data_IF_830089761220
#
_entry.id   IF_830089761220
#
_cell.length_a   1.000
_cell.length_b   1.000
_cell.length_c   1.000
_cell.angle_alpha   90.00
_cell.angle_beta   90.00
_cell.angle_gamma   90.00
#
_symmetry.space_group_name_H-M   'P 1'
#
loop_
_entity.id
_entity.type
_entity.pdbx_description
1 polymer ?
#
# COMPACT_ATOMS: atom_id res chain seq x y z
N UNK A 1 -39.33 -7.68 66.80
CA UNK A 1 -40.99 -6.76 67.45
C UNK A 1 -41.42 -5.89 65.80
N UNK A 2 -42.46 -6.60 65.15
CA UNK A 2 -43.72 -6.81 65.70
C UNK A 2 -44.15 -5.02 65.19
N UNK A 3 -44.67 -4.20 63.93
CA UNK A 3 -45.84 -5.28 63.68
C UNK A 3 -46.27 -4.69 62.08
N UNK A 4 -46.86 -5.25 61.73
CA UNK A 4 -47.67 -5.27 60.65
C UNK A 4 -48.69 -4.23 60.48
N UNK A 5 -49.29 -3.65 59.22
CA UNK A 5 -50.91 -3.20 58.97
C UNK A 5 -51.11 -2.96 56.88
N UNK A 6 -51.82 -3.84 57.09
CA UNK A 6 -52.26 -3.88 55.44
C UNK A 6 -53.59 -2.83 55.49
N UNK A 7 -53.46 -2.13 54.48
CA UNK A 7 -54.94 -0.98 53.77
C UNK A 7 -55.69 -1.95 52.04
N UNK A 8 -56.20 -2.15 52.28
CA UNK A 8 -57.53 -2.56 50.97
C UNK A 8 -57.88 -1.50 50.59
N UNK A 9 -58.26 -1.27 48.98
CA UNK A 9 -59.63 -0.51 48.56
C UNK A 9 -59.36 -0.37 46.91
N UNK A 10 -59.52 -0.84 46.11
CA UNK A 10 -61.64 -0.98 46.07
C UNK A 10 -61.45 -0.47 43.99
N UNK A 11 -61.73 -1.18 43.45
CA UNK A 11 -61.95 -1.35 41.93
C UNK A 11 -63.18 0.40 42.03
N UNK A 12 -62.42 0.79 41.11
CA UNK A 12 -63.46 1.31 39.47
C UNK A 12 -63.13 1.33 38.01
N UNK A 13 -63.89 -0.51 37.28
CA UNK A 13 -63.89 0.04 36.08
C UNK A 13 -64.65 1.30 35.49
N UNK A 14 -63.75 1.69 34.61
CA UNK A 14 -64.18 2.54 33.09
C UNK A 14 -63.70 1.35 32.11
N UNK A 15 -64.73 1.28 31.25
CA UNK A 15 -64.37 0.78 29.81
C UNK A 15 -64.56 1.81 28.97
N UNK A 16 -63.39 2.05 27.76
CA UNK A 16 -63.43 2.64 27.27
C UNK A 16 -63.06 1.66 25.77
N UNK A 17 -64.32 2.23 24.65
CA UNK A 17 -63.59 1.22 23.33
C UNK A 17 -63.16 2.01 22.51
N UNK A 18 -61.84 0.95 22.28
CA UNK A 18 -60.85 1.86 21.46
C UNK A 18 -60.85 0.65 20.40
N UNK A 19 -61.22 1.60 19.11
CA UNK A 19 -61.28 0.51 18.14
C UNK A 19 -59.45 0.51 17.22
N UNK A 20 -59.71 -0.72 17.03
CA UNK A 20 -58.17 -1.17 16.49
C UNK A 20 -58.18 -1.48 15.22
N UNK A 21 -57.76 -0.48 14.85
CA UNK A 21 -57.24 -0.45 13.43
C UNK A 21 -55.91 -1.45 13.08
N UNK A 22 -55.87 -2.40 12.20
CA UNK A 22 -55.46 -3.24 11.74
C UNK A 22 -53.76 -3.23 11.35
N UNK A 23 -53.17 -3.29 12.53
CA UNK A 23 -51.52 -2.97 11.50
C UNK A 23 -51.23 -4.30 10.46
N UNK A 24 -50.69 -3.12 9.50
CA UNK A 24 -50.39 -4.19 8.35
C UNK A 24 -48.61 -3.92 9.12
N UNK A 25 -48.62 -5.51 9.20
CA UNK A 25 -47.42 -6.02 9.49
C UNK A 25 -46.40 -6.52 7.92
N UNK A 26 -45.23 -5.28 7.78
CA UNK A 26 -44.04 -5.23 6.91
C UNK A 26 -43.57 -6.47 7.03
N UNK A 27 -43.38 -7.09 5.91
CA UNK A 27 -42.60 -9.00 5.77
C UNK A 27 -41.63 -8.44 5.82
N UNK A 28 -40.67 -9.46 6.87
CA UNK A 28 -39.19 -9.49 6.92
C UNK A 28 -38.81 -9.49 6.02
N UNK A 29 -37.33 -8.83 5.75
CA UNK A 29 -36.60 -8.86 4.44
C UNK A 29 -36.61 -10.89 4.04
N UNK A 30 -36.88 -11.49 2.97
CA UNK A 30 -36.43 -12.98 2.64
C UNK A 30 -34.44 -13.04 2.90
N UNK A 31 -34.27 -13.76 3.20
CA UNK A 31 -32.90 -14.03 3.35
C UNK A 31 -32.43 -14.20 1.72
N UNK A 32 -31.23 -13.52 1.71
CA UNK A 32 -30.26 -13.22 0.47
C UNK A 32 -29.99 -14.90 -0.06
N UNK A 33 -30.79 -14.79 -1.21
CA UNK A 33 -30.40 -16.10 -2.28
C UNK A 33 -28.65 -16.22 -1.85
N UNK A 34 -28.08 -17.55 -1.47
CA UNK A 34 -26.62 -17.70 -1.55
C UNK A 34 -25.98 -17.23 -3.09
N UNK A 35 -24.98 -16.58 -3.03
CA UNK A 35 -24.60 -16.14 -4.12
C UNK A 35 -24.00 -16.96 -4.72
N UNK A 36 -24.32 -17.05 -6.44
CA UNK A 36 -24.23 -18.08 -7.61
C UNK A 36 -22.67 -18.58 -7.27
N UNK A 37 -22.59 -19.57 -7.54
CA UNK A 37 -21.55 -20.21 -7.28
C UNK A 37 -20.62 -19.80 -9.06
N UNK A 38 -19.42 -19.01 -8.71
CA UNK A 38 -19.13 -18.55 -10.16
C UNK A 38 -18.89 -19.49 -10.83
N UNK A 39 -19.64 -18.85 -12.41
CA UNK A 39 -19.25 -19.70 -13.86
C UNK A 39 -17.91 -20.05 -13.23
N UNK A 40 -17.50 -21.40 -14.38
CA UNK A 40 -16.09 -21.72 -14.19
C UNK A 40 -15.21 -21.23 -14.77
N UNK A 41 -13.93 -20.46 -14.04
CA UNK A 41 -13.34 -19.37 -15.06
C UNK A 41 -12.64 -20.47 -16.44
N UNK A 42 -12.93 -19.87 -17.50
CA UNK A 42 -12.40 -20.96 -19.22
C UNK A 42 -10.78 -20.37 -18.17
N UNK A 43 -10.36 -21.61 -19.06
CA UNK A 43 -8.57 -21.31 -19.23
C UNK A 43 -8.36 -20.55 -20.14
N UNK A 44 -8.53 -19.89 -20.86
CA UNK A 44 -8.24 -18.47 -21.35
C UNK A 44 -7.77 -17.79 -20.65
N UNK A 45 -8.29 -17.29 -19.94
CA UNK A 45 -8.18 -15.98 -18.73
C UNK A 45 -6.71 -15.98 -18.19
N UNK A 46 -6.02 -15.05 -18.48
CA UNK A 46 -4.51 -14.96 -18.72
C UNK A 46 -4.01 -14.30 -16.90
N UNK A 47 -3.12 -15.15 -16.97
CA UNK A 47 -2.60 -14.36 -15.18
C UNK A 47 -2.23 -13.06 -15.22
N UNK A 48 -1.72 -12.54 -14.08
CA UNK A 48 -1.22 -11.18 -13.90
C UNK A 48 -0.29 -11.20 -12.75
N UNK A 49 1.15 -10.65 -13.90
CA UNK A 49 2.29 -10.49 -12.32
C UNK A 49 2.73 -8.95 -12.15
N UNK A 50 1.92 -9.12 -10.68
CA UNK A 50 2.97 -7.25 -10.29
C UNK A 50 4.05 -7.62 -9.35
N UNK A 51 5.02 -6.94 -10.65
CA UNK A 51 6.59 -6.63 -10.03
C UNK A 51 6.57 -5.42 -9.34
N UNK A 52 7.34 -5.37 -8.15
CA UNK A 52 7.62 -3.76 -7.66
C UNK A 52 9.48 -3.92 -7.72
N UNK A 53 9.36 -2.41 -7.82
CA UNK A 53 10.85 -2.29 -7.31
C UNK A 53 11.22 -1.05 -7.07
N UNK A 54 11.24 -1.31 -4.84
CA UNK A 54 10.95 -0.60 -4.34
C UNK A 54 11.98 0.98 -4.62
N UNK A 55 11.41 1.73 -3.89
CA UNK A 55 11.84 3.30 -4.40
C UNK A 55 12.67 3.58 -5.80
N UNK A 56 12.16 3.05 -6.95
CA UNK A 56 12.76 3.25 -8.02
C UNK A 56 11.92 4.61 -8.63
N UNK A 57 12.69 5.81 -8.73
CA UNK A 57 12.21 7.14 -9.37
C UNK A 57 12.12 6.82 -10.52
N UNK A 58 10.76 7.82 -11.40
CA UNK A 58 10.02 6.95 -12.66
C UNK A 58 11.37 7.92 -13.73
N UNK A 59 12.33 8.84 -13.59
CA UNK A 59 13.22 9.63 -14.27
C UNK A 59 14.64 8.29 -14.87
N UNK A 60 14.37 6.91 -13.81
CA UNK A 60 15.66 6.18 -14.65
C UNK A 60 15.35 5.79 -15.42
N UNK A 61 14.32 5.64 -15.99
CA UNK A 61 13.64 4.68 -17.04
C UNK A 61 14.63 5.85 -17.99
N UNK A 62 14.77 6.97 -18.17
CA UNK A 62 14.92 7.92 -19.38
C UNK A 62 16.06 7.72 -19.02
N UNK A 63 16.76 7.30 -18.41
CA UNK A 63 18.72 7.26 -18.07
C UNK A 63 19.39 6.29 -18.98
N UNK A 64 18.86 5.67 -19.59
CA UNK A 64 19.44 4.17 -20.46
C UNK A 64 20.04 3.34 -19.83
N UNK A 65 19.73 3.30 -18.62
CA UNK A 65 20.34 2.37 -17.92
C UNK A 65 19.15 1.05 -17.33
N UNK A 66 18.60 1.15 -18.12
CA UNK A 66 17.35 -0.26 -17.97
C UNK A 66 16.64 -0.86 -19.21
N UNK A 67 17.36 -1.30 -19.81
CA UNK A 67 17.05 -1.66 -21.35
C UNK A 67 15.99 -2.53 -21.30
N UNK A 68 15.77 -3.42 -20.24
CA UNK A 68 14.53 -4.19 -20.51
C UNK A 68 13.22 -3.67 -20.29
N UNK A 69 13.26 -3.10 -18.79
CA UNK A 69 11.85 -2.30 -18.55
C UNK A 69 11.87 -1.24 -19.70
N UNK A 70 12.82 -0.62 -20.81
CA UNK A 70 12.83 0.33 -21.40
C UNK A 70 11.64 -0.38 -22.99
N UNK A 71 12.16 -1.75 -22.95
CA UNK A 71 11.88 -2.58 -24.13
C UNK A 71 10.29 -3.04 -23.84
N UNK A 72 9.83 -3.31 -22.51
CA UNK A 72 8.65 -3.39 -21.75
C UNK A 72 7.61 -1.74 -22.03
N UNK A 73 8.12 -0.86 -22.12
CA UNK A 73 7.90 0.36 -21.53
C UNK A 73 7.19 0.56 -22.79
N UNK A 74 7.83 0.59 -24.00
CA UNK A 74 8.22 0.46 -25.41
C UNK A 74 6.81 -0.37 -26.71
N UNK A 75 6.64 -1.72 -26.02
CA UNK A 75 5.98 -2.33 -26.51
C UNK A 75 4.27 -2.24 -25.62
N UNK A 76 4.51 -2.14 -24.72
CA UNK A 76 3.46 -1.56 -24.12
C UNK A 76 2.56 -0.46 -23.34
N UNK A 77 2.28 -0.19 -22.26
CA UNK A 77 2.09 1.28 -21.57
C UNK A 77 3.47 1.47 -20.49
N UNK A 78 3.30 2.58 -20.64
CA UNK A 78 4.26 3.68 -19.64
C UNK A 78 3.41 4.94 -19.03
N UNK A 79 3.18 4.99 -18.25
CA UNK A 79 2.76 6.37 -17.28
C UNK A 79 4.17 7.42 -17.52
N UNK A 80 3.85 9.08 -17.67
CA UNK A 80 4.24 9.66 -17.30
C UNK A 80 5.29 9.49 -16.03
N UNK A 81 4.51 9.19 -14.85
CA UNK A 81 5.24 8.62 -13.41
C UNK A 81 3.17 8.76 -12.56
N UNK A 82 3.62 7.54 -11.38
CA UNK A 82 2.79 7.25 -10.27
C UNK A 82 3.14 7.86 -9.41
N UNK A 83 1.73 8.76 -8.71
CA UNK A 83 1.93 9.77 -7.87
C UNK A 83 1.80 8.56 -6.18
N UNK A 84 3.13 8.85 -5.74
CA UNK A 84 2.70 7.57 -4.13
C UNK A 84 1.60 8.32 -3.21
N UNK A 85 0.89 7.27 -2.27
CA UNK A 85 0.37 7.85 -1.53
C UNK A 85 0.74 8.60 -0.89
N UNK A 86 0.45 9.89 0.16
CA UNK A 86 0.94 10.48 1.80
C UNK A 86 0.87 9.02 3.23
N UNK A 87 1.62 8.90 3.60
CA UNK A 87 3.20 9.15 3.38
C UNK A 87 3.70 8.48 2.32
N UNK A 88 4.58 8.69 1.66
CA UNK A 88 5.58 7.95 0.40
C UNK A 88 6.40 7.19 1.27
N UNK A 89 6.06 6.15 2.14
CA UNK A 89 6.68 5.24 2.52
C UNK A 89 6.07 3.60 1.59
N UNK A 90 7.37 2.84 1.99
CA UNK A 90 6.68 1.30 1.64
C UNK A 90 5.80 0.77 1.50
N UNK A 91 5.74 0.28 3.29
CA UNK A 91 4.58 -0.23 3.52
C UNK A 91 3.03 0.14 3.11
N UNK A 92 2.94 1.87 3.49
CA UNK A 92 1.81 2.21 3.31
C UNK A 92 1.52 2.16 1.72
N UNK A 93 2.64 2.39 0.73
CA UNK A 93 2.39 2.54 -0.38
C UNK A 93 2.27 1.00 -1.14
N UNK A 94 2.78 0.04 -1.21
CA UNK A 94 2.73 -1.25 -1.38
C UNK A 94 1.17 -1.64 -1.02
N UNK A 95 1.15 -1.35 0.49
CA UNK A 95 -0.36 -1.95 0.54
C UNK A 95 -1.67 -1.20 0.12
N UNK A 96 -1.32 0.08 -0.12
CA UNK A 96 -2.31 1.01 -1.63
C UNK A 96 -2.86 0.75 -2.73
N UNK A 97 -1.24 -0.34 -3.17
CA UNK A 97 -1.19 -0.83 -4.63
C UNK A 97 -1.81 -1.99 -4.66
N UNK A 98 -2.50 -2.82 -3.95
CA UNK A 98 -3.15 -3.89 -3.70
C UNK A 98 -4.26 -4.05 -3.10
N UNK A 99 -4.76 -2.59 -2.43
CA UNK A 99 -6.34 -2.48 -2.01
C UNK A 99 -6.91 -1.60 -2.62
N UNK A 100 -5.94 -0.46 -3.14
CA UNK A 100 -6.71 0.74 -3.81
C UNK A 100 -7.13 1.80 -3.09
N UNK A 101 -6.54 1.48 -1.67
CA UNK A 101 -6.88 2.45 -0.36
C UNK A 101 -5.90 2.97 -0.17
N UNK A 102 -6.18 4.54 0.53
CA UNK A 102 -5.16 5.19 0.98
C UNK A 102 -4.52 5.18 2.49
N UNK A 103 -3.70 5.39 2.70
CA UNK A 103 -2.96 4.78 4.37
C UNK A 103 -3.84 4.91 5.42
N UNK A 104 -4.75 6.30 5.40
CA UNK A 104 -5.86 6.51 6.14
C UNK A 104 -6.96 5.61 6.23
N UNK A 105 -7.44 5.02 5.18
CA UNK A 105 -8.40 3.94 5.16
C UNK A 105 -8.19 2.63 5.44
N UNK A 106 -6.87 2.18 4.93
CA UNK A 106 -5.86 0.60 4.73
C UNK A 106 -5.71 0.66 6.32
N UNK A 107 -5.07 1.92 7.47
CA UNK A 107 -4.73 1.72 8.16
C UNK A 107 -3.20 1.79 8.26
N UNK A 108 -2.32 1.16 7.54
CA UNK A 108 -0.79 1.04 7.61
C UNK A 108 -0.43 2.26 7.37
N UNK A 109 -0.83 3.06 8.32
CA UNK A 109 -0.34 4.72 8.36
C UNK A 109 1.00 5.02 8.17
N UNK A 110 1.85 4.20 8.19
CA UNK A 110 3.12 4.36 8.63
C UNK A 110 4.40 3.52 8.93
N UNK A 111 5.48 3.26 7.91
CA UNK A 111 6.18 1.73 8.29
C UNK A 111 6.87 1.63 9.94
N UNK A 112 6.37 2.89 11.04
CA UNK A 112 6.45 2.55 11.85
C UNK A 112 5.21 3.44 12.77
N UNK A 113 4.65 2.62 13.96
CA UNK A 113 3.26 2.94 14.24
C UNK A 113 2.52 2.53 15.01
N UNK A 114 1.99 2.87 16.04
CA UNK A 114 1.48 3.03 17.26
C UNK A 114 -0.44 2.13 17.37
N UNK A 115 -1.08 1.54 18.12
CA UNK A 115 -2.21 0.95 18.17
C UNK A 115 -2.68 1.29 19.79
N UNK A 116 -3.57 1.58 19.88
CA UNK A 116 -4.26 1.86 21.72
C UNK A 116 -4.31 0.49 21.97
N UNK A 117 -4.81 -0.98 21.33
CA UNK A 117 -4.97 -2.06 21.83
C UNK A 117 -3.54 -2.78 20.98
N UNK A 118 -3.23 -3.01 19.63
CA UNK A 118 -1.86 -3.98 19.26
C UNK A 118 -1.27 -3.12 19.52
N UNK A 119 -0.71 -2.40 20.26
CA UNK A 119 0.56 -1.90 20.41
C UNK A 119 1.22 -1.29 19.33
N UNK A 120 2.89 -1.77 19.66
CA UNK A 120 3.50 -0.98 18.19
C UNK A 120 4.13 -1.96 17.32
N UNK A 121 3.68 -1.57 15.97
CA UNK A 121 3.81 -1.90 14.79
C UNK A 121 5.68 -1.13 14.03
N UNK A 122 6.51 -2.15 13.34
CA UNK A 122 7.52 -1.74 12.47
C UNK A 122 8.14 -2.91 11.80
N UNK A 123 9.04 -2.63 10.26
CA UNK A 123 8.83 -3.32 9.72
C UNK A 123 9.49 -4.30 9.66
N UNK A 124 10.21 -5.19 11.05
CA UNK A 124 11.40 -5.51 11.15
C UNK A 124 10.28 -6.54 12.65
N UNK A 125 9.00 -6.11 12.85
CA UNK A 125 8.61 -7.25 13.92
C UNK A 125 7.18 -7.87 13.47
N UNK A 126 7.93 -8.92 12.94
CA UNK A 126 7.32 -9.88 11.99
C UNK A 126 6.04 -10.29 13.12
N UNK A 127 5.86 -10.61 14.41
CA UNK A 127 4.19 -10.83 14.80
C UNK A 127 3.47 -9.68 14.75
N UNK A 128 3.96 -8.71 14.47
CA UNK A 128 2.66 -7.48 14.15
C UNK A 128 3.00 -7.47 12.68
N UNK A 129 3.97 -7.79 11.47
CA UNK A 129 3.25 -7.66 10.20
C UNK A 129 2.41 -9.24 10.09
N UNK A 130 2.38 -9.86 10.87
CA UNK A 130 1.72 -10.79 10.21
C UNK A 130 0.38 -11.08 11.36
N UNK A 131 0.12 -10.38 11.83
CA UNK A 131 -0.82 -9.99 12.26
C UNK A 131 -2.14 -9.51 11.83
N UNK A 132 -2.91 -9.90 11.10
CA UNK A 132 -4.59 -9.49 10.18
C UNK A 132 -5.31 -8.30 10.74
N UNK A 133 -5.21 -8.14 11.56
CA UNK A 133 -5.35 -6.94 12.64
C UNK A 133 -4.91 -5.55 12.43
N UNK A 134 -3.90 -4.97 11.99
CA UNK A 134 -3.20 -4.19 11.65
C UNK A 134 -3.81 -3.80 10.17
N UNK A 135 -4.03 -4.90 9.25
CA UNK A 135 -4.43 -4.53 7.88
C UNK A 135 -5.88 -4.21 7.84
N UNK A 136 -6.46 -3.24 7.15
CA UNK A 136 -7.80 -3.24 6.65
C UNK A 136 -7.94 -3.17 5.17
N UNK A 137 -9.01 -3.10 4.89
CA UNK A 137 -9.25 -3.34 3.44
C UNK A 137 -9.43 -5.09 2.76
N UNK A 138 -9.37 -4.77 1.77
CA UNK A 138 -9.55 -6.44 0.85
C UNK A 138 -7.84 -6.67 -0.11
N UNK A 139 -7.01 -7.05 0.16
CA UNK A 139 -5.71 -6.88 -0.99
C UNK A 139 -6.21 -8.24 -1.81
N UNK A 140 -5.69 -7.71 -3.34
CA UNK A 140 -5.67 -8.41 -4.55
C UNK A 140 -5.60 -9.79 -4.21
N UNK A 141 -4.80 -10.32 -3.05
CA UNK A 141 -4.84 -12.03 -3.14
C UNK A 141 -5.97 -12.23 -2.39
N UNK A 142 -6.69 -11.89 -1.24
CA UNK A 142 -7.55 -12.29 -0.54
C UNK A 142 -9.12 -12.06 -1.44
N UNK A 143 -8.82 -11.03 -2.66
CA UNK A 143 -9.83 -10.51 -3.76
C UNK A 143 -10.04 -11.98 -4.42
N UNK A 144 -8.52 -12.31 -5.22
CA UNK A 144 -8.13 -13.44 -5.92
C UNK A 144 -8.97 -14.93 -4.97
N UNK A 145 -8.30 -15.11 -4.19
CA UNK A 145 -8.30 -16.60 -3.54
C UNK A 145 -9.91 -16.49 -3.17
N UNK A 146 -10.95 -16.00 -2.36
CA UNK A 146 -12.65 -15.83 -2.42
C UNK A 146 -13.06 -15.97 -3.57
N UNK A 147 -12.35 -15.53 -5.00
CA UNK A 147 -13.19 -16.14 -5.89
C UNK A 147 -12.45 -17.10 -6.96
N UNK A 148 -12.00 -17.93 -6.27
CA UNK A 148 -11.71 -19.32 -7.08
C UNK A 148 -10.31 -19.33 -7.65
N UNK A 149 -9.46 -18.04 -7.62
CA UNK A 149 -8.80 -17.77 -8.17
C UNK A 149 -6.98 -18.01 -7.08
N UNK A 150 -6.04 -18.68 -7.47
CA UNK A 150 -4.59 -18.84 -6.28
C UNK A 150 -4.03 -17.60 -6.97
N UNK A 151 -2.97 -16.93 -5.65
CA UNK A 151 -2.72 -16.32 -5.71
C UNK A 151 -1.19 -16.55 -4.94
N UNK A 152 -0.23 -15.89 -5.42
CA UNK A 152 1.12 -16.32 -5.05
C UNK A 152 1.82 -15.10 -4.80
N UNK A 153 2.76 -15.33 -3.73
CA UNK A 153 3.07 -13.42 -2.98
C UNK A 153 4.65 -14.05 -2.84
N UNK A 154 5.59 -13.29 -3.61
CA UNK A 154 6.87 -13.49 -3.10
C UNK A 154 7.20 -11.84 -2.16
N UNK A 155 7.15 -12.09 -0.96
CA UNK A 155 7.43 -11.22 0.30
C UNK A 155 6.28 -9.82 0.05
N UNK A 156 5.88 -10.05 -0.51
CA UNK A 156 4.67 -8.31 -0.15
C UNK A 156 4.17 -7.87 0.59
N UNK A 157 4.27 -6.51 1.16
CA UNK A 157 3.76 -6.48 2.42
C UNK A 157 2.64 -6.79 2.97
N UNK A 158 2.57 -7.29 3.88
CA UNK A 158 0.93 -7.71 4.35
C UNK A 158 0.70 -9.33 4.00
N UNK A 159 1.50 -9.78 2.78
CA UNK A 159 0.75 -11.23 2.31
C UNK A 159 1.24 -11.97 3.16
N UNK A 160 1.81 -11.68 4.48
CA UNK A 160 2.26 -12.68 5.65
C UNK A 160 1.09 -13.36 6.18
N UNK A 161 -0.12 -11.59 6.52
CA UNK A 161 -1.00 -12.21 7.27
C UNK A 161 -2.26 -12.64 6.94
N UNK A 162 -2.94 -13.42 7.70
CA UNK A 162 -4.53 -13.82 7.34
C UNK A 162 -5.11 -13.24 7.18
N UNK A 163 -5.57 -12.01 6.43
CA UNK A 163 -6.40 -10.85 6.01
C UNK A 163 -7.44 -11.56 5.71
N UNK A 164 -8.65 -10.85 7.05
CA UNK A 164 -10.15 -11.65 6.68
C UNK A 164 -10.30 -12.99 6.69
N UNK A 165 -9.35 -13.98 6.86
CA UNK A 165 -8.56 -15.17 7.50
C UNK A 165 -8.36 -15.77 6.11
N UNK A 166 -8.13 -14.85 5.38
CA UNK A 166 -7.31 -15.74 4.06
C UNK A 166 -6.15 -15.63 4.03
N UNK A 167 -5.12 -16.07 3.23
CA UNK A 167 -3.78 -16.03 2.63
C UNK A 167 -3.71 -16.34 1.36
N UNK A 168 -2.66 -16.11 0.80
CA UNK A 168 -2.44 -16.61 -0.85
C UNK A 168 -1.97 -17.75 -0.65
N UNK A 169 -2.58 -18.60 -1.61
CA UNK A 169 -2.12 -20.40 -1.70
C UNK A 169 -0.42 -20.49 -1.86
N UNK A 170 0.14 -19.15 -2.00
CA UNK A 170 1.90 -19.81 -2.12
C UNK A 170 2.34 -17.98 -1.28
N UNK A 171 3.31 -17.95 -0.71
CA UNK A 171 3.65 -17.15 0.27
C UNK A 171 4.85 -17.23 0.43
N UNK A 172 5.72 -16.23 0.61
CA UNK A 172 7.08 -15.82 1.12
C UNK A 172 6.99 -15.11 2.10
N UNK A 173 8.06 -15.46 3.47
CA UNK A 173 8.36 -14.04 4.19
C UNK A 173 9.05 -13.34 3.40
N UNK A 174 9.69 -11.93 3.86
CA UNK A 174 10.99 -11.28 3.48
C UNK A 174 12.22 -11.81 4.45
N UNK A 175 13.13 -12.38 3.50
CA UNK A 175 14.39 -12.48 3.82
C UNK A 175 15.17 -11.84 3.14
N UNK A 176 16.58 -10.83 4.17
CA UNK A 176 17.29 -9.97 3.54
C UNK A 176 18.38 -10.94 3.00
N UNK A 177 18.73 -10.67 1.85
CA UNK A 177 19.62 -11.23 0.82
C UNK A 177 19.26 -12.38 -0.08
N UNK A 178 18.15 -12.51 0.06
CA UNK A 178 17.41 -13.58 -1.11
C UNK A 178 18.33 -13.18 -2.55
N UNK A 179 18.43 -13.97 -3.11
CA UNK A 179 19.22 -13.12 -4.57
C UNK A 179 18.17 -13.39 -5.55
N UNK A 180 18.74 -11.88 -6.39
CA UNK A 180 17.30 -12.24 -7.60
C UNK A 180 17.39 -13.27 -8.61
N UNK A 181 18.27 -14.12 -8.53
CA UNK A 181 18.31 -15.40 -9.40
C UNK A 181 17.40 -16.34 -8.60
N UNK A 182 16.79 -16.52 -7.06
CA UNK A 182 16.09 -16.86 -6.78
C UNK A 182 14.92 -16.67 -6.49
N UNK A 183 14.60 -15.03 -6.48
CA UNK A 183 13.13 -14.88 -6.57
C UNK A 183 12.56 -15.15 -7.74
N UNK A 184 13.64 -14.78 -8.62
CA UNK A 184 12.95 -14.75 -10.55
C UNK A 184 12.90 -16.41 -10.14
N UNK A 185 13.19 -17.63 -10.22
CA UNK A 185 12.77 -18.98 -10.45
C UNK A 185 12.13 -19.35 -10.16
N UNK A 186 11.88 -19.23 -8.47
CA UNK A 186 10.81 -19.26 -7.88
C UNK A 186 9.33 -18.70 -8.26
N UNK A 187 9.09 -17.53 -8.99
CA UNK A 187 8.02 -16.90 -9.56
C UNK A 187 8.28 -17.79 -10.87
N UNK A 188 8.81 -17.82 -12.01
CA UNK A 188 8.61 -18.63 -12.96
C UNK A 188 8.11 -19.52 -12.69
N UNK A 189 8.71 -20.57 -11.80
CA UNK A 189 8.37 -21.45 -11.31
C UNK A 189 6.22 -22.03 -11.05
N UNK A 190 6.18 -20.56 -10.35
CA UNK A 190 4.84 -20.07 -9.86
C UNK A 190 4.09 -19.94 -11.25
N UNK A 191 4.49 -18.89 -12.15
CA UNK A 191 3.49 -18.95 -13.24
C UNK A 191 3.47 -20.48 -14.32
N UNK A 192 4.49 -20.77 -14.41
CA UNK A 192 4.51 -22.24 -14.85
C UNK A 192 3.33 -23.01 -14.54
N UNK A 193 3.06 -23.18 -13.22
CA UNK A 193 1.72 -23.88 -12.75
C UNK A 193 0.58 -23.85 -13.56
N UNK A 194 0.01 -25.14 -13.82
CA UNK A 194 -1.00 -25.23 -14.95
C UNK A 194 -2.65 -26.08 -14.00
N UNK A 195 -3.10 -26.22 -14.63
CA UNK A 195 -4.43 -26.87 -14.08
C UNK A 195 -4.92 -26.17 -12.59
N UNK A 196 -5.46 -27.35 -11.62
CA UNK A 196 -5.45 -26.73 -10.76
C UNK A 196 -4.80 -26.17 -9.67
N UNK A 197 -3.71 -26.06 -10.04
CA UNK A 197 -2.50 -25.31 -9.36
C UNK A 197 -2.06 -24.09 -10.34
N UNK A 198 -2.33 -23.84 -10.54
CA UNK A 198 -2.34 -22.71 -11.63
C UNK A 198 -2.72 -21.20 -11.19
N UNK A 199 -1.77 -20.63 -10.92
CA UNK A 199 -1.77 -18.89 -10.08
C UNK A 199 -2.23 -18.22 -10.80
N UNK A 200 -3.28 -17.23 -10.91
CA UNK A 200 -3.65 -16.08 -11.51
C UNK A 200 -3.32 -15.11 -11.32
N UNK A 201 -2.94 -14.84 -9.57
CA UNK A 201 -2.25 -13.47 -9.50
C UNK A 201 -0.76 -14.11 -9.27
N UNK A 202 0.26 -13.24 -9.51
CA UNK A 202 1.46 -13.23 -8.78
C UNK A 202 2.22 -12.52 -8.60
N UNK A 203 3.06 -12.21 -7.35
CA UNK A 203 3.41 -10.86 -6.94
C UNK A 203 5.32 -10.98 -6.83
N UNK A 204 6.11 -10.03 -7.24
CA UNK A 204 7.45 -10.17 -6.79
C UNK A 204 7.97 -8.41 -6.20
N UNK A 205 8.65 -8.50 -5.53
CA UNK A 205 9.30 -7.93 -4.99
C UNK A 205 10.79 -7.61 -4.81
N UNK A 206 11.26 -6.23 -5.03
CA UNK A 206 12.60 -6.42 -5.00
C UNK A 206 12.98 -4.56 -4.36
N UNK A 207 13.55 -5.06 -2.87
CA UNK A 207 14.31 -4.19 -1.94
C UNK A 207 15.54 -3.07 -2.44
N UNK A 208 16.27 -3.89 -3.54
CA UNK A 208 17.51 -3.39 -3.90
C UNK A 208 18.02 -1.96 -4.05
N UNK A 209 17.40 -1.28 -4.61
CA UNK A 209 17.04 -0.04 -5.46
C UNK A 209 17.22 0.64 -3.98
N UNK A 210 15.79 0.77 -3.21
CA UNK A 210 15.41 1.55 -1.78
C UNK A 210 16.83 1.47 -1.26
N UNK A 211 17.62 0.07 -0.54
CA UNK A 211 18.65 0.01 -0.28
C UNK A 211 19.57 0.38 -0.50
N UNK A 212 20.13 0.45 -1.62
CA UNK A 212 21.39 1.41 -2.16
C UNK A 212 20.96 3.12 -2.13
N UNK A 213 19.59 3.38 -2.48
CA UNK A 213 19.64 4.89 -2.43
C UNK A 213 19.86 5.51 -1.04
N UNK A 214 18.61 4.68 0.20
CA UNK A 214 19.42 5.17 1.61
C UNK A 214 20.86 4.73 1.62
N UNK A 215 21.73 4.12 1.08
CA UNK A 215 23.12 4.03 1.95
C UNK A 215 23.53 5.06 1.02
N UNK A 216 23.60 5.39 -0.13
CA UNK A 216 24.75 6.30 -1.22
C UNK A 216 23.83 7.35 -2.11
N UNK A 217 22.59 7.27 -1.30
CA UNK A 217 21.82 8.36 -2.52
C UNK A 217 21.04 8.12 -4.12
N UNK A 218 20.09 8.81 -4.46
CA UNK A 218 19.79 8.45 -5.38
C UNK A 218 20.85 8.83 -7.03
N UNK A 219 21.67 9.48 -6.63
CA UNK A 219 22.64 10.01 -7.86
C UNK A 219 23.76 9.28 -7.76
N UNK A 220 24.06 7.99 -7.12
CA UNK A 220 24.99 7.20 -6.81
C UNK A 220 25.57 6.12 -7.34
N UNK A 221 26.76 5.78 -8.32
CA UNK A 221 26.81 4.48 -9.36
C UNK A 221 26.20 3.31 -8.50
N UNK A 222 26.41 3.38 -6.72
CA UNK A 222 25.82 2.27 -6.49
C UNK A 222 24.04 2.09 -6.53
N UNK A 223 23.48 3.07 -6.19
CA UNK A 223 22.04 3.23 -6.52
C UNK A 223 21.78 2.53 -8.21
N UNK A 224 22.40 3.58 -9.46
CA UNK A 224 22.41 3.15 -10.61
C UNK A 224 22.92 1.58 -10.85
N UNK A 225 23.43 1.25 -10.48
CA UNK A 225 24.45 -0.46 -10.58
C UNK A 225 23.22 -1.54 -9.79
N UNK A 226 22.57 -0.82 -8.70
CA UNK A 226 21.25 -1.90 -8.20
C UNK A 226 20.40 -1.80 -8.92
N UNK A 227 19.72 -0.64 -9.67
CA UNK A 227 18.99 -0.55 -10.86
C UNK A 227 19.38 -0.86 -11.79
N UNK A 228 20.57 -1.20 -13.01
CA UNK A 228 20.61 -2.83 -13.58
C UNK A 228 20.85 -4.31 -13.24
N UNK A 229 21.16 -3.85 -11.76
CA UNK A 229 20.87 -5.73 -11.13
C UNK A 229 19.53 -6.13 -11.68
N UNK A 230 18.85 -5.55 -10.90
CA UNK A 230 16.85 -5.77 -11.10
C UNK A 230 16.47 -5.38 -12.50
N UNK A 231 16.96 -4.76 -13.35
CA UNK A 231 16.78 -4.69 -14.74
C UNK A 231 16.82 -6.12 -15.56
N UNK A 232 18.47 -6.28 -15.09
CA UNK A 232 18.71 -7.50 -15.94
C UNK A 232 17.98 -8.62 -15.35
N UNK A 233 17.84 -9.24 -13.79
CA UNK A 233 16.86 -9.61 -13.42
C UNK A 233 15.08 -9.92 -14.00
N UNK A 234 14.75 -9.02 -14.35
CA UNK A 234 13.82 -8.87 -14.93
C UNK A 234 13.65 -9.35 -16.29
N UNK A 235 15.08 -9.01 -17.28
CA UNK A 235 15.50 -9.68 -18.30
C UNK A 235 15.26 -11.18 -18.03
N UNK A 236 16.10 -11.39 -17.15
CA UNK A 236 16.20 -13.23 -17.23
C UNK A 236 14.59 -13.68 -16.88
N UNK A 237 13.88 -13.02 -16.16
CA UNK A 237 12.49 -13.59 -16.17
C UNK A 237 11.35 -13.47 -17.44
N UNK A 238 11.62 -12.43 -17.70
CA UNK A 238 10.90 -12.43 -19.28
C UNK A 238 11.85 -13.41 -20.52
N UNK A 239 12.78 -13.63 -20.25
CA UNK A 239 13.51 -14.51 -21.46
C UNK A 239 12.82 -16.42 -20.41
N UNK A 240 12.83 -16.33 -19.61
CA UNK A 240 12.56 -17.53 -18.96
C UNK A 240 10.92 -17.94 -19.17
N UNK A 241 10.19 -16.87 -18.92
CA UNK A 241 8.84 -17.00 -19.47
C UNK A 241 8.39 -16.95 -20.94
N UNK A 242 9.40 -17.00 -21.49
CA UNK A 242 9.36 -16.58 -23.09
C UNK A 242 9.73 -18.73 -23.34
N UNK A 243 10.93 -18.77 -22.79
CA UNK A 243 10.63 -20.74 -23.04
C UNK A 243 9.73 -21.03 -22.28
N UNK A 244 9.58 -20.36 -21.33
CA UNK A 244 8.51 -21.71 -20.61
C UNK A 244 6.93 -21.70 -21.16
N UNK A 245 6.77 -21.24 -22.37
CA UNK A 245 5.16 -20.44 -22.75
C UNK A 245 4.38 -19.88 -22.23
N UNK A 246 4.70 -19.16 -21.05
CA UNK A 246 4.01 -18.71 -20.32
C UNK A 246 4.15 -16.80 -20.08
N UNK A 247 4.95 -16.37 -21.32
CA UNK A 247 4.76 -14.84 -21.67
C UNK A 247 3.62 -14.23 -22.19
N UNK A 248 2.88 -15.02 -22.93
CA UNK A 248 1.79 -14.74 -24.30
C UNK A 248 0.36 -14.59 -23.47
N UNK A 249 0.39 -15.38 -22.28
CA UNK A 249 -0.31 -15.50 -21.22
C UNK A 249 -0.75 -14.97 -19.88
N UNK A 250 0.34 -13.93 -19.71
CA UNK A 250 0.89 -13.19 -18.48
C UNK A 250 0.44 -11.49 -18.64
N UNK A 251 -0.48 -11.12 -18.16
CA UNK A 251 -0.30 -9.56 -17.74
C UNK A 251 0.84 -8.77 -16.97
N UNK A 252 1.63 -8.43 -17.71
CA UNK A 252 2.72 -8.16 -16.07
C UNK A 252 2.70 -6.40 -16.18
N UNK A 253 2.75 -6.27 -14.61
CA UNK A 253 2.43 -4.71 -14.75
C UNK A 253 3.67 -4.35 -13.61
N UNK A 254 4.55 -3.33 -14.00
CA UNK A 254 5.52 -3.31 -12.97
C UNK A 254 5.25 -1.85 -12.62
N UNK A 255 5.60 -1.78 -11.15
CA UNK A 255 5.32 -0.29 -10.19
C UNK A 255 6.80 -0.16 -9.71
N UNK A 256 7.02 1.01 -8.97
CA UNK A 256 7.57 1.33 -7.38
C UNK A 256 6.20 1.43 -6.82
N UNK A 257 7.14 1.62 -5.56
CA UNK A 257 6.04 2.49 -4.55
C UNK A 257 6.17 3.63 -4.05
N UNK A 258 7.58 4.03 -4.12
CA UNK A 258 8.21 5.94 -4.36
C UNK A 258 9.02 5.72 -4.86
N UNK A 259 9.71 7.26 -4.91
CA UNK A 259 10.89 7.06 -5.43
C UNK A 259 12.00 7.72 -4.34
N UNK A 260 12.67 8.67 -4.44
CA UNK A 260 14.38 8.62 -3.95
C UNK A 260 14.56 10.12 -3.92
N UNK A 261 14.61 10.80 -2.38
CA UNK A 261 15.92 11.72 -2.79
C UNK A 261 16.97 12.09 -2.12
N UNK A 262 17.87 13.10 -2.39
CA UNK A 262 19.22 12.85 -1.95
C UNK A 262 19.33 13.80 -0.48
N UNK A 263 19.93 13.13 0.31
CA UNK A 263 20.32 13.71 2.01
C UNK A 263 21.55 14.06 1.85
N UNK A 264 22.30 15.07 1.84
CA UNK A 264 23.30 15.70 2.03
C UNK A 264 23.61 15.15 3.63
N UNK A 265 24.96 15.35 3.79
CA UNK A 265 25.68 15.32 4.87
C UNK A 265 25.45 16.28 5.71
N UNK A 266 25.35 15.65 7.08
CA UNK A 266 24.87 17.02 7.79
C UNK A 266 23.00 16.92 8.04
N UNK A 267 22.65 16.96 7.28
CA UNK A 267 20.97 17.01 6.86
C UNK A 267 20.03 16.15 7.67
N UNK A 268 20.59 15.96 8.95
CA UNK A 268 19.57 15.13 10.04
C UNK A 268 19.61 15.32 11.28
N UNK A 269 18.18 16.18 11.96
CA UNK A 269 18.24 16.29 13.45
C UNK A 269 17.95 15.47 14.14
N UNK A 270 17.94 15.33 15.35
CA UNK A 270 16.96 14.49 16.41
C UNK A 270 15.48 14.77 16.78
N UNK A 271 15.07 14.04 16.85
CA UNK A 271 13.25 14.30 16.98
C UNK A 271 12.75 15.18 18.38
N UNK A 272 13.95 14.65 19.11
CA UNK A 272 14.06 15.76 20.51
C UNK A 272 14.80 16.94 20.66
N UNK A 273 15.42 17.28 19.75
CA UNK A 273 15.53 19.00 19.16
C UNK A 273 13.79 19.33 18.54
N UNK A 274 12.69 18.83 17.87
CA UNK A 274 11.73 19.20 17.38
C UNK A 274 10.67 19.26 18.90
N UNK A 275 10.82 18.28 19.94
CA UNK A 275 10.40 18.40 20.50
C UNK A 275 10.73 17.79 22.28
N UNK A 276 11.07 18.42 22.79
CA UNK A 276 11.48 17.39 24.29
C UNK A 276 10.70 16.16 24.85
N UNK A 277 11.25 15.18 25.52
CA UNK A 277 10.42 14.28 25.71
C UNK A 277 9.95 14.36 26.93
N UNK A 278 9.98 15.36 27.82
CA UNK A 278 8.88 15.77 28.58
C UNK A 278 7.93 16.43 28.09
N UNK A 279 7.39 16.64 27.46
CA UNK A 279 6.54 17.41 26.44
C UNK A 279 5.59 16.94 25.51
N UNK A 280 6.29 15.54 24.60
CA UNK A 280 5.62 14.77 23.95
C UNK A 280 6.70 13.72 23.55
N UNK A 281 6.09 12.76 22.91
CA UNK A 281 6.64 11.56 22.53
C UNK A 281 6.48 11.46 21.04
N UNK A 282 8.07 11.07 20.57
CA UNK A 282 8.00 11.20 18.77
C UNK A 282 7.33 10.07 19.18
N UNK A 283 6.16 9.46 18.09
CA UNK A 283 5.77 7.85 17.77
C UNK A 283 6.79 7.45 16.76
N UNK A 284 6.89 8.36 15.72
CA UNK A 284 7.89 7.65 14.32
C UNK A 284 9.05 8.64 14.47
N UNK A 285 9.49 8.21 13.16
CA UNK A 285 10.98 9.16 13.20
C UNK A 285 11.05 8.75 11.08
N UNK A 286 12.30 9.78 10.90
CA UNK A 286 12.00 9.84 9.22
C UNK A 286 11.97 11.13 8.68
N UNK A 287 10.79 11.00 7.69
CA UNK A 287 10.53 12.45 6.98
C UNK A 287 9.43 12.64 7.48
N UNK A 288 8.31 11.54 8.06
CA UNK A 288 7.23 12.07 8.87
C UNK A 288 7.28 11.80 10.06
N UNK A 289 7.26 12.82 11.00
CA UNK A 289 7.56 12.36 12.36
C UNK A 289 6.15 12.72 13.03
N UNK A 290 5.31 11.53 13.62
CA UNK A 290 4.37 11.71 14.60
C UNK A 290 4.32 12.26 15.99
N UNK A 291 4.13 13.24 16.65
CA UNK A 291 3.87 14.00 18.12
C UNK A 291 2.87 13.27 18.62
N UNK A 292 3.08 12.78 19.88
CA UNK A 292 2.28 12.72 20.73
C UNK A 292 2.44 13.49 22.38
N UNK A 293 1.69 14.72 22.01
CA UNK A 293 1.68 15.23 23.90
C UNK A 293 1.37 14.46 25.27
N UNK A 294 2.28 14.66 25.69
CA UNK A 294 1.93 13.77 26.87
C UNK A 294 0.79 14.82 28.06
N UNK A 295 0.34 14.25 28.80
CA UNK A 295 -0.86 14.55 29.59
C UNK A 295 -0.62 15.96 30.14
N UNK A 296 -1.45 16.75 29.99
CA UNK A 296 -1.70 18.41 30.33
C UNK A 296 -0.44 19.38 29.38
N UNK A 297 0.43 18.77 28.29
CA UNK A 297 1.60 19.38 27.40
C UNK A 297 1.06 19.87 26.70
N UNK A 298 -0.12 19.72 26.12
CA UNK A 298 -0.67 19.53 24.85
C UNK A 298 -0.74 21.12 24.21
N UNK A 299 -0.68 22.01 24.87
CA UNK A 299 -0.83 23.42 24.51
C UNK A 299 1.10 23.74 24.67
N UNK A 300 1.65 23.16 25.27
CA UNK A 300 3.59 23.29 25.25
C UNK A 300 3.71 22.90 23.93
N UNK A 301 3.50 21.41 23.34
CA UNK A 301 3.60 20.68 22.46
C UNK A 301 3.05 21.97 21.23
N UNK A 302 2.07 22.02 21.36
CA UNK A 302 1.64 22.76 19.77
C UNK A 302 2.33 23.74 19.58
N UNK A 303 2.28 25.04 20.66
CA UNK A 303 3.23 26.00 20.46
C UNK A 303 4.67 25.69 19.94
N UNK A 304 5.06 24.93 20.37
CA UNK A 304 6.19 24.37 20.07
C UNK A 304 6.66 24.29 18.70
N UNK A 305 5.26 23.09 18.26
CA UNK A 305 5.99 22.08 17.36
C UNK A 305 4.98 22.68 15.86
N UNK A 306 3.62 23.41 16.02
CA UNK A 306 3.01 23.60 14.60
C UNK A 306 3.51 25.22 14.27
N UNK A 307 2.96 24.80 13.02
CA UNK A 307 3.95 26.22 11.73
C UNK A 307 5.19 25.70 10.96
N UNK A 308 5.54 26.65 10.76
CA UNK A 308 6.59 26.50 9.70
C UNK A 308 7.93 26.35 10.46
N UNK A 309 8.93 25.84 9.97
CA UNK A 309 10.22 25.61 10.58
C UNK A 309 11.05 25.56 9.51
N UNK A 310 12.78 25.60 9.97
CA UNK A 310 13.69 25.40 8.98
C UNK A 310 13.94 24.37 8.36
N UNK A 311 13.46 23.12 9.07
CA UNK A 311 13.88 22.29 8.21
C UNK A 311 12.51 20.83 7.87
N UNK A 312 11.27 21.63 8.92
CA UNK A 312 9.68 20.82 8.54
C UNK A 312 8.74 21.87 8.77
N UNK A 313 7.80 21.00 8.46
CA UNK A 313 6.70 22.03 8.96
C UNK A 313 5.24 20.99 9.69
N UNK A 314 4.82 21.06 10.66
CA UNK A 314 4.08 20.80 11.71
C UNK A 314 2.39 21.04 11.81
N UNK A 315 1.70 20.04 11.39
CA UNK A 315 0.13 20.31 11.58
C UNK A 315 -0.54 19.30 12.49
N UNK A 316 -1.66 20.16 13.15
CA UNK A 316 -2.73 19.34 13.82
C UNK A 316 -3.08 17.87 12.61
N UNK A 317 -3.04 16.96 12.88
CA UNK A 317 -3.38 15.60 12.01
C UNK A 317 -4.66 15.80 11.36
N UNK A 318 -5.80 17.14 11.93
CA UNK A 318 -7.12 17.45 11.63
C UNK A 318 -6.66 18.62 10.40
N UNK A 319 -5.40 19.28 10.68
CA UNK A 319 -5.35 20.37 9.71
C UNK A 319 -4.11 20.25 8.27
N UNK A 320 -3.60 18.73 8.25
CA UNK A 320 -2.94 18.65 7.40
C UNK A 320 -4.13 18.98 6.05
N UNK A 321 -2.42 19.02 5.01
CA UNK A 321 -2.96 19.25 3.41
C UNK A 321 -4.04 18.21 2.46
N UNK A 322 -5.28 18.73 2.50
CA UNK A 322 -6.16 17.96 2.23
C UNK A 322 -5.93 17.22 1.18
N UNK A 323 -4.66 17.46 0.11
CA UNK A 323 -4.05 17.01 -1.22
C UNK A 323 -3.86 15.47 -0.61
N UNK A 324 -3.33 15.49 0.52
CA UNK A 324 -2.72 14.00 1.46
C UNK A 324 -3.76 13.31 1.55
N UNK A 325 -4.80 13.22 1.97
CA UNK A 325 -5.81 12.57 1.89
C UNK A 325 -5.41 11.47 3.61
N UNK A 326 -4.80 12.70 4.71
CA UNK A 326 -4.32 11.92 5.60
C UNK A 326 -4.65 12.27 7.20
N UNK A 327 -5.19 12.10 7.76
CA UNK A 327 -5.13 12.82 9.12
C UNK A 327 -6.80 12.11 10.07
N UNK A 328 -7.26 10.99 9.48
CA UNK A 328 -8.63 10.68 10.30
C UNK A 328 -8.21 9.33 10.68
N UNK A 329 -7.31 8.54 10.07
CA UNK A 329 -7.10 7.11 11.09
C UNK A 329 -6.66 7.13 12.43
N UNK A 330 -6.81 6.71 13.17
CA UNK A 330 -7.00 6.79 15.19
C UNK A 330 -4.75 6.08 15.29
N UNK A 331 -4.45 6.11 14.71
CA UNK A 331 -2.81 5.68 14.21
C UNK A 331 -2.20 6.46 14.33
N UNK A 332 -2.66 7.49 13.37
CA UNK A 332 -2.22 8.74 13.36
C UNK A 332 -1.91 9.83 14.47
N UNK A 333 -0.65 10.07 14.79
CA UNK A 333 -0.39 11.12 15.82
C UNK A 333 -0.86 12.51 15.94
N UNK A 334 -1.52 13.39 17.37
CA UNK A 334 -2.33 13.88 17.10
C UNK A 334 -1.33 15.39 16.56
N UNK A 335 -0.48 15.38 16.58
CA UNK A 335 0.46 16.37 15.49
C UNK A 335 1.59 15.37 14.51
N UNK A 336 1.53 16.18 13.18
CA UNK A 336 2.15 15.35 12.43
C UNK A 336 3.48 16.35 12.10
N UNK A 337 4.87 16.02 11.75
CA UNK A 337 5.59 17.14 11.18
C UNK A 337 5.86 16.40 10.16
N UNK A 338 6.33 17.01 8.61
CA UNK A 338 6.97 16.73 7.24
C UNK A 338 8.12 17.58 7.32
N UNK A 339 9.07 16.72 7.37
CA UNK A 339 10.84 17.26 7.02
C UNK A 339 10.51 17.63 5.84
N UNK A 340 11.35 19.10 5.24
CA UNK A 340 11.55 19.47 4.02
C UNK A 340 12.16 18.54 3.52
N UNK A 341 12.21 18.15 1.88
CA UNK A 341 12.96 17.71 0.46
C UNK A 341 14.91 17.13 1.39
N UNK A 342 15.23 16.29 1.28
CA UNK A 342 16.55 16.27 1.61
C UNK A 342 17.11 16.64 3.25
N UNK A 343 16.00 16.30 4.25
CA UNK A 343 16.16 16.55 5.71
C UNK A 343 15.58 15.27 6.35
N UNK A 344 16.05 15.03 7.20
CA UNK A 344 15.73 14.26 8.03
C UNK A 344 15.55 14.09 9.58
N UNK A 345 14.47 13.38 10.35
CA UNK A 345 15.09 13.45 11.75
C UNK A 345 14.78 12.42 12.31
N UNK A 346 15.87 12.03 13.37
CA UNK A 346 15.60 10.86 13.67
C UNK A 346 15.89 10.37 15.18
N UNK A 347 15.59 9.51 15.38
CA UNK A 347 15.48 8.64 17.36
C UNK A 347 17.10 8.99 17.47
N UNK A 348 17.58 10.00 18.69
CA UNK A 348 19.22 10.02 18.63
C UNK A 348 19.80 8.85 19.18
N UNK A 349 19.21 7.59 18.96
CA UNK A 349 20.25 5.90 18.91
C UNK A 349 20.77 6.11 17.60
N UNK A 350 19.49 6.20 16.39
CA UNK A 350 19.85 6.21 14.95
C UNK A 350 20.74 7.63 14.32
N UNK A 351 20.41 7.96 14.80
CA UNK A 351 21.29 9.82 14.61
C UNK A 351 22.76 9.48 14.73
N UNK A 352 22.60 9.06 16.30
CA UNK A 352 24.38 8.57 16.94
C UNK A 352 25.19 7.95 15.66
N UNK A 353 24.17 6.68 14.97
CA UNK A 353 24.84 5.86 14.46
C UNK A 353 25.19 6.07 12.99
N UNK A 354 24.66 7.45 12.50
CA UNK A 354 24.21 7.65 11.12
C UNK A 354 25.73 8.10 10.75
N UNK A 355 26.02 8.21 9.24
CA UNK A 355 27.42 8.34 9.28
C UNK A 355 27.21 9.91 8.47
N UNK A 356 27.95 11.22 8.60
CA UNK A 356 27.74 12.52 9.16
C UNK A 356 28.62 12.94 7.82
N UNK A 357 29.65 12.52 7.03
CA UNK A 357 29.97 12.51 5.82
C UNK A 357 29.55 12.30 4.56
N UNK A 358 29.26 11.21 4.65
CA UNK A 358 27.90 10.76 3.17
C UNK A 358 27.07 11.48 2.73
N UNK A 359 26.49 11.30 1.72
CA UNK A 359 25.48 11.67 0.84
C UNK A 359 24.45 10.33 1.19
N UNK A 360 23.53 10.36 1.08
CA UNK A 360 22.23 9.08 1.71
C UNK A 360 21.22 9.98 0.40
N UNK A 361 20.27 8.44 0.25
CA UNK A 361 18.74 8.92 0.13
C UNK A 361 17.98 8.58 1.33
N UNK A 362 16.46 9.07 1.14
CA UNK A 362 15.25 9.19 2.04
C UNK A 362 14.10 9.21 0.81
N UNK A 363 13.37 8.94 1.65
CA UNK A 363 11.83 8.97 0.71
C UNK A 363 10.39 8.99 2.00
N UNK A 364 9.51 9.03 1.56
CA UNK A 364 8.45 9.89 2.98
C UNK A 364 8.09 11.42 2.70
N UNK A 365 8.92 11.80 1.37
CA UNK A 365 8.46 13.24 1.61
C UNK A 365 6.84 13.48 1.18
N UNK A 366 6.69 14.70 0.56
CA UNK A 366 5.24 15.29 0.07
C UNK A 366 5.13 14.61 -1.58
N UNK A 367 4.28 13.67 -1.66
CA UNK A 367 4.20 13.08 -2.57
C UNK A 367 4.06 13.95 -3.95
N UNK A 368 4.13 15.65 -3.86
CA UNK A 368 3.86 15.93 -4.94
C UNK A 368 5.42 16.41 -5.69
N UNK A 369 6.57 16.19 -5.01
CA UNK A 369 7.76 16.13 -5.48
C UNK A 369 8.12 15.00 -6.45
N UNK A 370 8.81 15.55 -7.57
CA UNK A 370 9.35 14.90 -8.44
C UNK A 370 10.45 14.07 -7.73
N UNK A 371 11.24 13.75 -7.13
CA UNK A 371 11.63 12.72 -6.43
C UNK A 371 10.98 11.66 -5.53
N UNK A 372 9.20 11.51 -5.71
CA UNK A 372 8.46 11.05 -4.79
C UNK A 372 7.71 9.92 -5.92
N UNK A 373 8.05 11.02 -7.03
CA UNK A 373 7.44 10.05 -8.16
C UNK A 373 8.13 8.54 -8.57
N UNK A 374 6.76 7.45 -8.50
CA UNK A 374 7.55 6.28 -8.91
C UNK A 374 6.96 5.80 -9.94
N UNK A 375 7.61 4.51 -10.76
CA UNK A 375 7.19 4.26 -12.07
C UNK A 375 5.63 3.30 -12.42
N UNK A 376 5.60 3.24 -13.18
CA UNK A 376 4.11 2.44 -13.67
C UNK A 376 4.90 2.08 -15.44
N UNK A 377 4.84 0.89 -15.49
CA UNK A 377 4.48 0.02 -16.63
C UNK A 377 3.48 -1.03 -16.60
N UNK A 378 3.33 -1.41 -18.13
CA UNK A 378 2.46 -2.70 -18.18
C UNK A 378 2.37 -3.26 -19.66
N UNK A 379 2.65 -4.47 -19.87
CA UNK A 379 2.64 -5.18 -21.44
C UNK A 379 1.74 -6.70 -20.98
N UNK A 380 0.76 -7.13 -21.97
CA UNK A 380 0.24 -8.28 -21.76
C UNK A 380 -0.53 -8.40 -22.87
N UNK A 381 -1.48 -9.48 -22.77
CA UNK A 381 -2.11 -9.82 -23.94
C UNK A 381 -3.45 -9.09 -23.74
N UNK A 382 -3.98 -8.54 -22.43
CA UNK A 382 -5.14 -7.61 -22.36
C UNK A 382 -4.55 -6.17 -22.24
N UNK A 383 -3.37 -6.01 -22.51
CA UNK A 383 -2.73 -4.59 -22.54
C UNK A 383 -2.39 -3.80 -23.81
N UNK A 384 -2.98 -2.49 -24.17
CA UNK A 384 -2.57 -1.65 -24.96
C UNK A 384 -0.76 -1.26 -25.41
N UNK A 385 -0.47 -0.99 -26.75
CA UNK A 385 1.10 -1.31 -26.77
C UNK A 385 1.14 0.03 -27.67
N UNK A 386 2.37 0.12 -27.05
CA UNK A 386 3.48 1.65 -27.52
C UNK A 386 2.39 2.92 -27.04
N UNK A 387 1.40 2.72 -25.77
CA UNK A 387 0.62 3.96 -25.20
C UNK A 387 1.21 4.53 -23.74
N UNK A 388 1.30 5.77 -23.86
CA UNK A 388 1.94 6.79 -23.17
C UNK A 388 0.39 7.05 -22.35
N UNK A 389 1.08 7.34 -20.65
CA UNK A 389 0.06 7.87 -20.16
C UNK A 389 0.46 8.99 -19.21
N UNK A 390 -0.81 9.91 -18.63
CA UNK A 390 -0.01 10.91 -18.04
C UNK A 390 0.37 10.68 -16.95
N UNK A 391 0.92 11.10 -15.51
CA UNK A 391 1.07 11.10 -14.10
C UNK A 391 -0.48 10.69 -13.70
N UNK A 392 -0.86 9.88 -12.59
CA UNK A 392 -1.51 9.46 -12.12
C UNK A 392 -1.50 9.11 -10.40
N UNK A 393 -2.51 8.63 -9.53
CA UNK A 393 -2.36 8.69 -8.20
C UNK A 393 -2.35 6.72 -8.38
N UNK A 394 -1.23 6.08 -7.14
CA UNK A 394 -1.15 5.03 -6.86
C UNK A 394 -2.11 4.04 -6.51
N UNK A 395 -3.31 4.92 -6.37
CA UNK A 395 -4.54 4.29 -5.68
C UNK A 395 -5.66 3.57 -6.68
N UNK A 396 -5.09 4.55 -8.02
CA UNK A 396 -5.88 3.72 -9.35
C UNK A 396 -5.46 2.32 -9.91
N UNK A 397 -4.38 1.83 -9.37
CA UNK A 397 -3.35 0.63 -10.21
C UNK A 397 -4.27 -0.88 -9.37
N UNK A 398 -5.11 -0.51 -8.41
CA UNK A 398 -6.08 -1.72 -7.88
C UNK A 398 -7.41 -2.25 -8.66
N UNK A 399 -7.91 -1.04 -9.49
CA UNK A 399 -8.94 -1.30 -10.59
C UNK A 399 -8.49 -1.95 -11.62
N UNK A 400 -7.47 -1.77 -12.26
CA UNK A 400 -6.52 -1.96 -12.87
C UNK A 400 -6.32 -3.94 -13.16
N UNK A 401 -5.92 -4.00 -11.76
CA UNK A 401 -5.36 -5.26 -11.42
C UNK A 401 -6.62 -6.21 -11.21
N UNK A 402 -7.85 -5.79 -10.49
CA UNK A 402 -9.57 -6.67 -10.45
C UNK A 402 -9.47 -6.99 -11.51
N UNK A 403 -9.69 -5.66 -12.59
CA UNK A 403 -9.81 -6.19 -13.96
C UNK A 403 -9.13 -7.01 -14.88
N UNK A 404 -7.70 -6.67 -14.69
CA UNK A 404 -6.80 -8.17 -15.77
C UNK A 404 -7.26 -9.61 -15.05
N UNK A 405 -7.83 -9.50 -13.57
CA UNK A 405 -7.68 -10.85 -12.93
C UNK A 405 -9.62 -11.82 -13.33
N UNK A 406 -10.42 -10.52 -13.49
CA UNK A 406 -11.51 -10.86 -13.66
C UNK A 406 -12.74 -11.02 -12.36
N UNK A 407 -12.24 -10.23 -11.49
CA UNK A 407 -12.93 -10.65 -10.21
C UNK A 407 -13.32 -9.09 -9.95
N UNK A 408 -14.87 -8.61 -9.17
CA UNK A 408 -14.88 -7.70 -8.86
C UNK A 408 -13.78 -6.46 -7.59
N UNK A 409 -13.92 -5.06 -8.00
CA UNK A 409 -13.27 -4.63 -6.94
C UNK A 409 -13.90 -4.63 -5.51
N UNK A 410 -13.25 -4.70 -4.36
CA UNK A 410 -13.89 -4.16 -3.33
C UNK A 410 -13.65 -2.43 -3.37
N UNK A 411 -14.61 -2.13 -2.26
CA UNK A 411 -14.46 -0.77 -2.30
C UNK A 411 -13.28 -0.05 -1.90
N UNK A 412 -12.93 0.91 -2.88
CA UNK A 412 -11.68 1.14 -2.57
C UNK A 412 -11.68 2.88 -3.20
N UNK A 413 -10.75 3.66 -3.34
CA UNK A 413 -10.25 5.35 -3.13
C UNK A 413 -10.28 5.62 -4.81
N UNK A 414 -9.45 4.92 -5.34
CA UNK A 414 -9.67 4.63 -7.20
C UNK A 414 -10.10 5.31 -7.70
N UNK A 415 -9.74 5.76 -9.10
CA UNK A 415 -11.30 6.36 -9.95
C UNK A 415 -10.50 4.64 -11.12
N UNK A 416 -11.79 3.48 -11.33
CA UNK A 416 -11.30 3.14 -12.26
C UNK A 416 -11.49 3.39 -13.76
N UNK A 417 -11.98 4.94 -14.09
CA UNK A 417 -11.23 5.04 -15.42
C UNK A 417 -10.28 5.74 -16.02
N UNK A 418 -9.20 6.15 -14.92
CA UNK A 418 -7.78 5.94 -15.46
C UNK A 418 -6.97 5.47 -15.86
N UNK A 419 -6.99 4.02 -15.36
CA UNK A 419 -6.21 3.34 -16.64
C UNK A 419 -6.80 2.23 -17.50
N UNK A 420 -8.14 2.61 -17.81
CA UNK A 420 -9.44 1.86 -18.75
C UNK A 420 -7.92 2.08 -20.34
N UNK A 421 -7.67 3.30 -20.45
CA UNK A 421 -6.66 3.32 -22.03
C UNK A 421 -5.42 2.88 -21.76
N UNK A 422 -5.20 1.79 -20.46
CA UNK A 422 -3.53 1.21 -20.51
C UNK A 422 -4.53 -0.60 -20.87
N UNK A 423 -6.01 -0.59 -21.28
CA UNK A 423 -6.29 -1.86 -21.53
C UNK A 423 -6.71 -2.03 -23.22
N UNK A 424 -6.16 -3.20 -23.90
CA UNK A 424 -6.41 -3.32 -25.22
C UNK A 424 -8.22 -2.76 -25.55
N UNK A 425 -8.18 -2.76 -26.40
CA UNK A 425 -9.64 -2.37 -26.61
C UNK A 425 -9.48 -3.43 -27.81
N UNK A 426 -10.90 -4.16 -27.58
CA UNK A 426 -11.37 -5.72 -28.55
C UNK A 426 -11.12 -5.42 -29.78
N UNK A 427 -10.80 -5.64 -30.53
CA UNK A 427 -11.15 -5.08 -32.57
C UNK A 427 -13.13 -5.16 -31.92
N UNK A 428 -13.53 -4.12 -32.59
CA UNK A 428 -15.21 -4.28 -33.24
C UNK A 428 -15.02 -5.34 -33.78
N UNK A 429 -16.26 -5.86 -32.94
CA UNK A 429 -16.82 -7.10 -33.79
C UNK A 429 -17.26 -6.56 -35.18
N UNK A 430 -16.90 -6.73 -36.04
CA UNK A 430 -16.96 -6.70 -37.31
C UNK A 430 -18.63 -6.78 -37.97
N UNK A 431 -19.69 -5.82 -38.26
CA UNK A 431 -20.44 -5.79 -38.47
C UNK A 431 -21.02 -6.27 -39.79
#
# INVERSE_FOLDING_TARGET
>A
MIDRRFVFAALALLAACSSHAPSRSTPAPAPAAPASAGAPHSDSAHSVLLISIDGLRADMLDRGITPNLSQLAHDGVRARWMTPSYPSLTFPNHYTLVTGLRPDHHGIVHNSMRDATLGGFWLSKQDAVGDARWWGGEPLWVGAETHGLHAATWSWPGSEAAIGGVRPTRWRHYEEGTSLDTRVDEVRGWLAASGADRNRLVTLYFEHVDEAGHDHGPESREYADNVRAVDGAIGRLLAGMQRDGTRERTNIVVVSDHGMAAVAPGHAISVEDMARPDIATAVTDGQVIGFAPLPGQQARAEAGLLGAHAQYDCWRKTELPARWHYGTHPRIPPIVCQMHEGWDALFPDKLAKRPRDQMRGSHGFDPALPSMRAVFLAQGPDLAQGKRLPGFDNVDVYALMTRLLGIPAAPNDGNPATLLPALRVPPAAGR
#
